data_IF_915736399377
#
_entry.id   IF_915736399377
#
_cell.length_a   1.000
_cell.length_b   1.000
_cell.length_c   1.000
_cell.angle_alpha   90.00
_cell.angle_beta   90.00
_cell.angle_gamma   90.00
#
_symmetry.space_group_name_H-M   'P 1'
#
loop_
_entity.id
_entity.type
_entity.pdbx_description
1 polymer ?
#
# COMPACT_ATOMS: atom_id res chain seq x y z
N UNK A 1 20.57 11.43 22.65
CA UNK A 1 20.36 12.35 21.22
C UNK A 1 19.56 11.53 20.25
N UNK A 2 18.23 11.65 19.93
CA UNK A 2 17.58 11.32 19.17
C UNK A 2 17.72 12.26 17.50
N UNK A 3 18.56 11.28 16.46
CA UNK A 3 18.72 12.15 15.06
C UNK A 3 17.11 12.80 14.60
N UNK A 4 16.94 14.49 14.51
CA UNK A 4 15.54 14.93 13.86
C UNK A 4 15.41 14.15 12.67
N UNK A 5 14.46 13.26 13.11
CA UNK A 5 13.38 12.35 11.34
C UNK A 5 13.69 13.41 10.22
N UNK A 6 14.15 13.36 9.34
CA UNK A 6 14.60 13.90 8.37
C UNK A 6 12.92 13.86 7.47
N UNK A 7 11.93 13.37 7.60
CA UNK A 7 10.61 13.21 6.79
C UNK A 7 9.60 14.32 7.60
N UNK A 8 9.57 14.87 5.87
CA UNK A 8 9.01 16.22 5.79
C UNK A 8 7.48 15.80 6.28
N UNK A 9 6.78 14.71 6.02
CA UNK A 9 5.73 14.97 6.64
C UNK A 9 5.48 13.82 7.45
N UNK A 10 5.78 13.99 8.63
CA UNK A 10 6.02 12.57 9.67
C UNK A 10 4.34 12.39 10.30
N UNK A 11 3.87 11.48 10.95
CA UNK A 11 2.86 10.81 11.28
C UNK A 11 2.40 11.77 12.33
N UNK A 12 1.20 12.57 12.02
CA UNK A 12 0.54 13.45 13.06
C UNK A 12 -0.20 12.85 14.38
N UNK A 13 -0.06 12.81 15.35
CA UNK A 13 -0.44 12.60 16.29
C UNK A 13 -1.84 12.68 16.67
N UNK A 14 -2.81 11.54 17.07
CA UNK A 14 -3.71 11.60 17.29
C UNK A 14 -4.86 12.65 17.83
N UNK A 15 -3.87 13.31 19.09
CA UNK A 15 -4.24 14.27 19.89
C UNK A 15 -3.65 15.70 19.05
N UNK A 16 -3.08 15.76 18.26
CA UNK A 16 -2.94 17.16 17.32
C UNK A 16 -3.52 17.41 16.18
N UNK A 17 -4.32 16.18 16.16
CA UNK A 17 -5.63 15.69 14.48
C UNK A 17 -6.53 17.11 14.79
N UNK A 18 -6.91 18.06 14.14
CA UNK A 18 -8.37 18.20 13.76
C UNK A 18 -9.39 17.42 13.72
N UNK A 19 -10.76 17.96 13.85
CA UNK A 19 -11.84 17.01 13.73
C UNK A 19 -11.86 16.18 12.04
N UNK A 20 -11.73 16.74 11.63
CA UNK A 20 -11.82 16.21 10.06
C UNK A 20 -10.49 15.24 9.76
N UNK A 21 -9.71 15.52 10.37
CA UNK A 21 -7.93 14.78 10.23
C UNK A 21 -8.43 12.90 11.57
N UNK A 22 -9.47 13.60 12.17
CA UNK A 22 -9.55 12.49 13.39
C UNK A 22 -10.01 11.76 12.67
N UNK A 23 -11.57 12.29 12.24
CA UNK A 23 -12.62 11.23 11.77
C UNK A 23 -11.87 10.37 10.16
N UNK A 24 -11.60 10.86 9.56
CA UNK A 24 -10.76 10.29 8.17
C UNK A 24 -9.86 8.94 8.55
N UNK A 25 -8.96 9.13 10.10
CA UNK A 25 -7.88 8.31 10.85
C UNK A 25 -8.82 6.90 11.23
N UNK A 26 -10.55 7.60 11.63
CA UNK A 26 -10.88 6.46 12.39
C UNK A 26 -11.75 5.86 11.70
N UNK A 27 -12.17 6.45 10.29
CA UNK A 27 -12.35 5.61 9.35
C UNK A 27 -11.53 4.82 8.39
N UNK A 28 -10.20 4.90 8.43
CA UNK A 28 -9.08 4.01 7.31
C UNK A 28 -9.06 2.64 9.01
N UNK A 29 -9.24 3.41 10.33
CA UNK A 29 -8.43 2.11 11.14
C UNK A 29 -9.58 1.40 11.47
N UNK A 30 -11.45 1.88 10.98
CA UNK A 30 -12.14 1.04 11.13
C UNK A 30 -12.18 0.24 9.82
N UNK A 31 -11.56 0.44 8.58
CA UNK A 31 -11.61 -0.26 7.56
C UNK A 31 -10.03 -1.82 7.53
N UNK A 32 -10.35 -2.60 6.92
CA UNK A 32 -9.30 -3.58 6.80
C UNK A 32 -7.70 -3.43 6.59
N UNK A 33 -7.50 -2.28 6.62
CA UNK A 33 -5.90 -1.91 6.76
C UNK A 33 -5.58 -1.61 7.82
N UNK A 34 -6.93 -1.51 9.48
CA UNK A 34 -6.63 -0.75 10.78
C UNK A 34 -5.02 0.29 11.39
N UNK A 35 -4.82 0.62 10.06
CA UNK A 35 -4.34 1.82 11.08
C UNK A 35 -3.40 2.93 9.82
N UNK A 36 -3.07 3.96 10.33
CA UNK A 36 -2.74 5.02 9.35
C UNK A 36 -1.01 4.95 9.31
N UNK A 37 -0.73 4.39 7.94
CA UNK A 37 0.60 4.29 7.55
C UNK A 37 1.21 4.59 6.12
N UNK A 38 2.59 4.05 5.61
CA UNK A 38 2.37 4.72 4.47
C UNK A 38 2.06 5.75 3.59
N UNK A 39 1.20 5.94 2.30
CA UNK A 39 1.18 7.52 1.64
C UNK A 39 -0.37 7.51 2.55
N UNK A 40 -0.78 7.02 3.25
CA UNK A 40 -1.98 7.99 4.59
C UNK A 40 -1.41 8.58 5.44
N UNK A 41 0.10 8.56 5.51
CA UNK A 41 0.30 9.80 6.39
C UNK A 41 0.47 10.92 6.38
N UNK A 42 1.04 11.07 5.00
CA UNK A 42 1.18 12.73 3.98
C UNK A 42 -0.45 13.09 4.14
N UNK A 43 -0.90 12.21 3.16
CA UNK A 43 -2.70 12.48 2.71
C UNK A 43 -3.53 12.86 4.44
N UNK A 44 -3.03 12.40 5.64
CA UNK A 44 -3.71 12.97 6.95
C UNK A 44 -3.95 14.71 6.90
N UNK A 45 -3.22 15.35 5.71
CA UNK A 45 -2.69 16.73 5.88
C UNK A 45 -4.22 17.19 4.57
N UNK A 46 -4.85 16.37 4.19
CA UNK A 46 -5.96 16.50 3.27
C UNK A 46 -6.77 15.36 3.74
N UNK A 47 -7.88 15.63 4.69
CA UNK A 47 -8.12 14.25 5.10
C UNK A 47 -9.30 13.86 3.84
N UNK A 48 -10.83 15.13 3.48
CA UNK A 48 -11.17 14.71 2.80
C UNK A 48 -10.66 13.75 1.06
N UNK A 49 -9.56 14.03 0.94
CA UNK A 49 -8.56 13.42 -0.41
C UNK A 49 -8.49 11.98 -0.16
N UNK A 50 -7.91 12.02 1.62
CA UNK A 50 -7.36 10.64 2.08
C UNK A 50 -8.83 10.10 1.71
N UNK A 51 -9.66 10.24 2.53
CA UNK A 51 -11.39 9.80 2.91
C UNK A 51 -11.35 8.79 1.21
N UNK A 52 -10.68 9.59 -0.11
CA UNK A 52 -11.64 9.14 -0.98
C UNK A 52 -10.58 8.55 -1.72
N UNK A 53 -9.29 8.22 -2.02
CA UNK A 53 -8.39 7.76 -2.32
C UNK A 53 -7.94 6.43 -1.50
N UNK A 54 -8.71 6.30 -0.01
CA UNK A 54 -8.22 5.10 0.59
C UNK A 54 -9.59 3.89 -0.13
N UNK A 55 -10.35 4.82 -0.07
CA UNK A 55 -12.33 3.78 -0.53
C UNK A 55 -11.98 3.57 -2.17
N UNK A 56 -11.63 4.05 -2.60
CA UNK A 56 -10.90 3.46 -4.00
C UNK A 56 -9.92 2.23 -3.92
N UNK A 57 -8.86 2.33 -3.16
CA UNK A 57 -8.05 1.63 -2.80
C UNK A 57 -8.27 0.12 -2.16
N UNK A 58 -9.18 0.63 -1.31
CA UNK A 58 -9.58 -0.63 -0.62
C UNK A 58 -10.49 -1.73 -1.78
N UNK A 59 -11.42 -0.95 -2.19
CA UNK A 59 -12.05 -1.99 -3.28
C UNK A 59 -11.02 -2.61 -4.36
N UNK A 60 -10.23 -1.58 -5.03
CA UNK A 60 -8.99 -2.24 -5.38
C UNK A 60 -8.46 -4.11 -4.78
N UNK A 61 -7.91 -2.98 -3.35
CA UNK A 61 -7.73 -4.38 -2.38
C UNK A 61 -8.11 -5.71 -2.05
N UNK A 62 -9.37 -4.75 -1.70
CA UNK A 62 -10.23 -6.21 -0.34
C UNK A 62 -11.20 -6.62 -1.36
N UNK A 63 -12.17 -5.92 -2.43
CA UNK A 63 -13.31 -6.06 -3.20
C UNK A 63 -13.51 -6.33 -4.28
N UNK A 64 -11.65 -6.15 -5.04
CA UNK A 64 -11.67 -6.45 -6.28
C UNK A 64 -12.27 -7.82 -6.83
N UNK A 65 -13.24 -8.64 -7.84
CA UNK A 65 -13.29 -9.61 -8.50
C UNK A 65 -12.47 -10.06 -9.20
N UNK A 66 -11.03 -9.36 -9.15
CA UNK A 66 -9.84 -10.18 -9.58
C UNK A 66 -9.15 -10.63 -8.11
N UNK A 67 -8.43 -11.99 -8.51
CA UNK A 67 -7.86 -12.95 -7.06
C UNK A 67 -6.86 -11.66 -6.79
N UNK A 68 -6.89 -11.84 -5.53
CA UNK A 68 -5.28 -11.50 -4.58
C UNK A 68 -4.16 -11.63 -5.04
N UNK A 69 -3.63 -12.50 -6.34
CA UNK A 69 -2.72 -13.23 -6.41
C UNK A 69 -2.43 -12.31 -7.91
N UNK A 70 -3.31 -11.71 -8.50
CA UNK A 70 -3.16 -10.94 -9.86
C UNK A 70 -3.22 -9.59 -9.05
N UNK A 71 -3.42 -9.01 -8.41
CA UNK A 71 -3.41 -7.19 -7.52
C UNK A 71 -2.30 -7.49 -6.51
N UNK A 72 -2.05 -8.22 -5.97
CA UNK A 72 -0.74 -8.22 -5.66
C UNK A 72 0.97 -8.09 -6.82
N UNK A 73 0.70 -9.13 -8.01
CA UNK A 73 1.41 -9.08 -9.05
C UNK A 73 1.65 -7.87 -9.45
N UNK A 74 0.23 -7.15 -9.61
CA UNK A 74 0.42 -6.03 -10.85
C UNK A 74 1.06 -4.77 -9.79
N UNK A 75 1.02 -4.50 -8.51
CA UNK A 75 0.68 -4.12 -6.93
C UNK A 75 2.91 -4.08 -7.65
N UNK A 76 3.31 -5.22 -7.32
CA UNK A 76 4.71 -5.16 -7.52
C UNK A 76 5.77 -5.05 -8.82
N UNK A 77 4.60 -5.08 -10.05
CA UNK A 77 5.14 -4.45 -10.83
C UNK A 77 5.00 -3.10 -11.00
N UNK A 78 4.39 -2.25 -10.24
CA UNK A 78 4.10 -0.83 -10.36
C UNK A 78 5.03 -0.51 -9.70
N UNK A 79 4.98 -0.80 -8.05
CA UNK A 79 6.58 -0.57 -6.96
C UNK A 79 7.92 -0.97 -8.02
N UNK A 80 7.84 -1.89 -8.30
CA UNK A 80 9.24 -1.76 -9.00
C UNK A 80 9.53 -0.99 -10.21
N UNK A 81 8.93 -0.59 -11.10
CA UNK A 81 8.63 0.32 -12.47
C UNK A 81 9.16 1.58 -11.15
N UNK A 82 8.48 2.27 -10.41
CA UNK A 82 8.35 3.39 -9.69
C UNK A 82 9.73 3.34 -8.41
N UNK A 83 10.51 2.35 -8.67
CA UNK A 83 11.00 2.28 -7.28
C UNK A 83 11.15 2.60 -5.87
N UNK A 84 9.99 2.69 -5.90
CA UNK A 84 8.95 2.55 -4.25
C UNK A 84 8.76 1.60 -3.43
N UNK A 85 10.38 1.81 -3.03
CA UNK A 85 10.85 0.37 -2.00
C UNK A 85 9.88 0.26 -0.60
N UNK A 86 8.81 1.28 -0.10
CA UNK A 86 7.76 0.82 1.15
C UNK A 86 7.13 -0.41 0.24
N UNK A 87 5.88 -0.16 -0.74
CA UNK A 87 5.20 -0.50 -1.22
C UNK A 87 5.56 -1.80 -1.49
N UNK A 88 7.11 -2.06 -2.13
CA UNK A 88 7.47 -3.39 -2.73
C UNK A 88 7.73 -3.92 -0.95
N UNK A 89 8.21 -3.49 0.05
CA UNK A 89 8.41 -4.38 1.35
C UNK A 89 7.01 -4.69 1.91
N UNK A 90 6.46 -4.11 1.70
CA UNK A 90 4.68 -4.25 2.10
C UNK A 90 4.31 -5.85 1.40
N UNK A 91 4.46 -5.05 -0.22
CA UNK A 91 3.22 -6.36 -0.78
C UNK A 91 3.69 -7.42 -0.99
N UNK A 92 5.67 -7.56 -0.91
CA UNK A 92 6.21 -8.79 -1.42
C UNK A 92 5.68 -9.80 -0.59
N UNK A 93 5.60 -10.12 0.78
CA UNK A 93 4.76 -10.87 1.66
C UNK A 93 3.78 -11.18 0.91
N UNK A 94 2.77 -9.85 0.86
CA UNK A 94 0.93 -10.68 0.72
C UNK A 94 1.31 -10.86 -0.87
N UNK A 95 2.18 -11.04 -1.38
CA UNK A 95 2.14 -11.40 -3.02
C UNK A 95 2.08 -13.01 -2.97
N UNK A 96 3.61 -13.65 -1.79
CA UNK A 96 3.62 -14.71 -1.80
C UNK A 96 2.73 -14.77 -0.89
N UNK A 97 1.92 -14.79 -0.31
CA UNK A 97 0.95 -15.11 0.68
C UNK A 97 -0.40 -15.69 -0.31
N UNK A 98 -0.05 -15.01 -1.49
CA UNK A 98 -1.63 -14.78 -2.50
C UNK A 98 -1.21 -16.43 -3.56
N UNK A 99 -0.16 -16.03 -3.63
CA UNK A 99 0.13 -17.24 -4.78
C UNK A 99 1.30 -17.16 -5.33
N UNK A 100 1.65 -15.83 -5.50
CA UNK A 100 2.70 -15.58 -6.83
C UNK A 100 4.06 -16.01 -5.82
N UNK A 101 4.80 -16.67 -7.37
CA UNK A 101 6.00 -17.56 -6.72
C UNK A 101 7.35 -16.45 -6.24
N UNK A 102 8.19 -17.22 -5.39
CA UNK A 102 9.47 -16.40 -5.27
C UNK A 102 10.38 -16.33 -6.30
N UNK A 103 9.94 -17.08 -7.70
CA UNK A 103 10.91 -17.08 -8.77
C UNK A 103 10.23 -15.97 -9.33
N UNK A 104 8.98 -15.66 -9.59
CA UNK A 104 8.37 -14.22 -10.25
C UNK A 104 9.25 -13.55 -8.87
N UNK A 105 8.49 -13.29 -8.26
CA UNK A 105 9.06 -11.95 -7.02
C UNK A 105 10.56 -11.62 -7.36
N UNK A 106 11.63 -12.85 -7.51
CA UNK A 106 12.77 -12.73 -7.86
C UNK A 106 13.15 -11.94 -9.12
N UNK A 107 12.58 -12.20 -10.20
CA UNK A 107 12.28 -11.85 -11.38
C UNK A 107 11.61 -10.11 -12.01
N UNK A 108 10.72 -9.95 -11.17
CA UNK A 108 10.26 -8.57 -11.06
C UNK A 108 11.34 -7.75 -9.95
N UNK A 109 11.91 -8.21 -8.87
CA UNK A 109 12.77 -7.46 -8.15
C UNK A 109 14.18 -7.43 -9.32
N UNK A 110 14.46 -7.74 -10.69
CA UNK A 110 15.41 -7.62 -10.99
C UNK A 110 15.16 -6.61 -12.55
N UNK A 111 13.93 -5.91 -12.64
CA UNK A 111 13.02 -5.37 -13.84
C UNK A 111 12.90 -6.34 -15.15
N UNK A 112 13.02 -8.26 -14.70
CA UNK A 112 12.56 -9.21 -15.44
C UNK A 112 11.34 -9.53 -15.77
N UNK A 113 10.62 -9.71 -16.76
CA UNK A 113 9.11 -10.62 -16.94
C UNK A 113 9.41 -11.86 -15.87
N UNK A 114 8.62 -12.67 -15.18
CA UNK A 114 8.54 -13.50 -14.81
C UNK A 114 7.96 -14.38 -16.06
N UNK A 115 8.76 -15.58 -16.02
CA UNK A 115 8.25 -16.92 -17.04
C UNK A 115 7.30 -17.76 -16.92
N UNK A 116 7.17 -17.50 -15.49
CA UNK A 116 5.59 -18.67 -15.63
C UNK A 116 4.81 -17.85 -14.69
N UNK A 117 4.11 -16.88 -15.53
CA UNK A 117 2.30 -16.02 -15.52
C UNK A 117 1.53 -17.47 -15.47
N UNK A 118 0.76 -17.60 -14.87
CA UNK A 118 -0.40 -18.17 -14.63
C UNK A 118 -1.24 -18.05 -15.84
N UNK A 119 -0.89 -19.40 -16.66
CA UNK A 119 -2.15 -19.66 -17.72
C UNK A 119 -3.22 -18.68 -17.28
N UNK A 120 -3.95 -18.03 -18.23
CA UNK A 120 -5.08 -17.16 -18.20
C UNK A 120 -5.13 -15.56 -17.51
N UNK A 121 -3.88 -15.09 -17.53
CA UNK A 121 -3.79 -13.73 -17.77
C UNK A 121 -3.70 -12.86 -19.08
#
# INVERSE_FOLDING_TARGET
MTTPSTDRMPPLPLETMNPAQRAAADELIACPRKAVRGPFIPLMRSPELLTRVQKVGEVLRFHSVLPARLTELVTLVVARAWTQQFEWNVHVPLALQAGVTPQAVEALRHGRRPLELPKGL
#
